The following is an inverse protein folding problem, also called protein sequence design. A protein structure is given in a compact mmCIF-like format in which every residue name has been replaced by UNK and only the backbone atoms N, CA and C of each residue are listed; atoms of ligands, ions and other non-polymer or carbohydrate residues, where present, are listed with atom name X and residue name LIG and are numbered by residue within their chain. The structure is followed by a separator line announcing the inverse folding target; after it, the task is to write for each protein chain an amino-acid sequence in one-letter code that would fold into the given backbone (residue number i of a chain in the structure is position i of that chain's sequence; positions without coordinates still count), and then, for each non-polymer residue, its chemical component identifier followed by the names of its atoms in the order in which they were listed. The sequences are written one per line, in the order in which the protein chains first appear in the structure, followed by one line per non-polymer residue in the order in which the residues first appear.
data_IF_453120625485
#
_entry.id   IF_453120625485
#
_cell.length_a   1.000
_cell.length_b   1.000
_cell.length_c   1.000
_cell.angle_alpha   90.00
_cell.angle_beta   90.00
_cell.angle_gamma   90.00
#
_symmetry.space_group_name_H-M   'P 1'
#
loop_
_entity.id
_entity.type
_entity.pdbx_description
1 polymer ?
#
# COMPACT_ATOMS: atom_id res chain seq x y z
N UNK A 1 -1.09 -1.90 0.43
CA UNK A 1 -1.61 -3.39 0.27
C UNK A 1 -3.07 -2.81 0.94
N UNK A 2 -3.82 -3.59 0.59
CA UNK A 2 -5.45 -3.75 0.65
C UNK A 2 -5.72 -5.64 1.51
N UNK A 3 -6.50 -5.32 2.38
CA UNK A 3 -7.13 -6.63 3.35
C UNK A 3 -8.83 -6.59 3.19
N UNK A 4 -9.10 -7.63 3.33
CA UNK A 4 -10.51 -8.03 3.33
C UNK A 4 -10.76 -8.89 4.31
N UNK A 5 -11.78 -8.24 5.41
CA UNK A 5 -11.91 -9.31 6.74
C UNK A 5 -13.56 -9.35 6.68
N UNK A 6 -13.93 -10.95 7.29
CA UNK A 6 -15.15 -11.40 7.45
C UNK A 6 -15.69 -10.02 8.34
N UNK A 7 -16.65 -9.48 8.48
CA UNK A 7 -17.22 -8.55 9.46
C UNK A 7 -18.18 -8.93 10.02
N UNK A 8 -18.39 -10.10 10.52
CA UNK A 8 -18.54 -10.71 11.73
C UNK A 8 -17.65 -11.44 12.84
N UNK A 9 -16.34 -11.86 11.72
CA UNK A 9 -15.57 -12.59 12.87
C UNK A 9 -14.33 -11.85 12.86
N UNK A 10 -13.85 -11.01 12.34
CA UNK A 10 -12.86 -10.63 11.83
C UNK A 10 -11.73 -11.70 11.45
N UNK A 11 -11.66 -12.14 10.52
CA UNK A 11 -11.31 -13.57 9.96
C UNK A 11 -10.95 -12.66 8.73
N UNK A 12 -9.20 -12.81 8.34
CA UNK A 12 -8.46 -12.35 6.85
C UNK A 12 -9.26 -13.42 6.00
N UNK A 13 -10.00 -13.03 5.08
CA UNK A 13 -10.51 -13.72 4.08
C UNK A 13 -9.81 -13.08 2.54
N UNK A 14 -9.36 -12.43 2.18
CA UNK A 14 -7.79 -12.03 1.04
C UNK A 14 -7.00 -10.45 1.22
N UNK A 15 -6.10 -10.91 0.76
CA UNK A 15 -5.18 -9.45 0.79
C UNK A 15 -5.01 -9.03 -0.43
N UNK A 16 -4.51 -8.37 -1.08
CA UNK A 16 -3.99 -7.66 -2.03
C UNK A 16 -2.82 -6.27 -1.91
N UNK A 17 -1.27 -7.07 -2.00
CA UNK A 17 -0.42 -6.48 -2.07
C UNK A 17 0.50 -6.45 -3.55
N UNK A 18 0.22 -5.00 -4.17
CA UNK A 18 0.58 -4.65 -5.37
C UNK A 18 2.27 -4.68 -5.46
N UNK A 19 2.92 -4.75 -4.36
CA UNK A 19 4.36 -4.52 -4.40
C UNK A 19 4.71 -6.20 -4.37
N UNK A 20 4.15 -7.27 -4.08
CA UNK A 20 4.34 -8.63 -4.09
C UNK A 20 4.26 -9.25 -5.33
N UNK A 21 5.20 -10.35 -5.52
CA UNK A 21 5.68 -11.25 -6.81
C UNK A 21 4.02 -11.81 -7.17
N UNK A 22 3.07 -12.42 -5.67
CA UNK A 22 2.27 -12.75 -6.05
C UNK A 22 1.34 -12.00 -4.78
N UNK A 23 0.39 -10.90 -5.93
CA UNK A 23 -0.14 -9.62 -5.02
C UNK A 23 -1.04 -10.69 -4.04
N UNK A 24 -1.67 -12.22 -4.24
CA UNK A 24 -2.86 -12.14 -3.42
C UNK A 24 -2.74 -12.80 -2.65
N UNK A 25 -1.40 -13.36 -1.85
CA UNK A 25 -0.88 -13.84 -0.77
C UNK A 25 -1.30 -13.96 -0.12
N UNK A 26 -1.98 -14.35 0.90
CA UNK A 26 -2.45 -13.90 2.58
C UNK A 26 -1.25 -14.59 3.32
N UNK A 27 -0.88 -13.71 4.33
CA UNK A 27 0.24 -13.43 5.27
C UNK A 27 0.56 -15.14 5.86
N UNK A 28 1.19 -15.18 6.16
CA UNK A 28 1.62 -16.70 6.81
C UNK A 28 2.93 -16.33 7.55
N UNK A 29 4.06 -17.11 8.52
CA UNK A 29 5.31 -17.11 9.24
C UNK A 29 6.12 -16.86 7.73
N UNK A 30 6.05 -17.00 6.82
CA UNK A 30 7.27 -16.77 5.51
C UNK A 30 6.65 -16.20 4.93
N UNK A 31 5.64 -15.77 4.58
CA UNK A 31 5.09 -14.72 4.26
C UNK A 31 4.48 -13.41 4.72
N UNK A 32 5.53 -12.40 4.45
CA UNK A 32 5.12 -10.99 4.76
C UNK A 32 4.83 -10.00 3.60
N UNK A 33 3.87 -8.88 3.76
CA UNK A 33 3.88 -8.00 3.34
C UNK A 33 4.95 -6.99 2.46
N UNK A 34 5.07 -6.90 1.37
CA UNK A 34 5.92 -5.71 0.71
C UNK A 34 5.98 -4.34 1.29
N UNK A 35 7.26 -3.92 1.90
CA UNK A 35 7.42 -3.11 2.48
C UNK A 35 6.85 -1.41 1.43
N UNK A 36 6.70 -0.72 1.57
CA UNK A 36 6.46 0.12 1.20
C UNK A 36 5.12 0.22 -0.12
N UNK A 37 4.99 -0.77 0.08
CA UNK A 37 3.62 -1.53 -1.29
C UNK A 37 2.70 0.39 -1.50
N UNK A 38 2.45 0.76 -2.62
CA UNK A 38 1.61 1.41 -3.29
C UNK A 38 0.23 1.05 -1.90
N UNK A 39 -0.67 2.53 -1.66
CA UNK A 39 -1.54 2.25 -0.33
C UNK A 39 -3.07 2.63 -1.16
N UNK A 40 -4.10 2.74 -0.28
CA UNK A 40 -5.15 2.97 -0.83
C UNK A 40 -6.01 4.60 -0.04
N UNK A 41 -6.00 5.76 0.01
CA UNK A 41 -6.39 6.38 1.20
C UNK A 41 -7.93 7.17 0.62
N UNK A 42 -7.77 7.43 -0.35
CA UNK A 42 -8.95 7.94 -1.50
C UNK A 42 -10.14 7.20 -1.43
N UNK A 43 -11.46 7.50 -1.39
CA UNK A 43 -12.58 6.82 -1.35
C UNK A 43 -12.99 5.40 -2.38
N UNK A 44 -13.22 4.37 -1.37
CA UNK A 44 -13.30 2.88 -2.91
C UNK A 44 -15.12 3.26 -3.43
N UNK A 45 -14.81 2.80 -4.54
CA UNK A 45 -16.46 2.59 -5.21
C UNK A 45 -17.12 0.66 -5.23
N UNK A 46 -18.32 0.46 -5.29
CA UNK A 46 -18.39 -0.88 -5.49
C UNK A 46 -19.37 -0.92 -6.69
N UNK A 47 -19.61 -1.73 -7.89
CA UNK A 47 -20.47 -2.30 -8.41
C UNK A 47 -20.94 -3.45 -8.36
N UNK A 48 -23.02 -3.23 -8.08
CA UNK A 48 -22.70 -4.50 -7.57
C UNK A 48 -23.51 -6.08 -8.91
N UNK A 49 -24.09 -4.78 -9.72
CA UNK A 49 -23.99 -5.74 -11.19
C UNK A 49 -22.70 -6.54 -11.62
N UNK A 50 -21.88 -5.92 -11.46
CA UNK A 50 -20.26 -6.63 -11.53
C UNK A 50 -19.80 -7.09 -10.26
N UNK A 51 -20.51 -7.38 -9.51
CA UNK A 51 -19.85 -7.54 -8.13
C UNK A 51 -18.22 -7.31 -7.76
N UNK A 52 -18.04 -5.97 -8.58
CA UNK A 52 -16.40 -5.52 -8.47
C UNK A 52 -16.31 -3.97 -7.30
N UNK A 53 -15.19 -4.19 -6.59
CA UNK A 53 -14.52 -3.17 -5.85
C UNK A 53 -13.73 -2.61 -6.53
N UNK A 54 -13.65 -1.16 -6.41
CA UNK A 54 -12.77 0.19 -7.26
C UNK A 54 -11.58 0.46 -6.39
N UNK A 55 -10.54 0.12 -6.03
CA UNK A 55 -9.77 0.81 -5.27
C UNK A 55 -8.64 1.48 -5.58
N UNK A 56 -8.51 3.12 -5.67
CA UNK A 56 -7.51 3.91 -6.19
C UNK A 56 -6.55 3.66 -5.25
N UNK A 57 -5.31 3.47 -5.87
CA UNK A 57 -3.91 2.99 -5.67
C UNK A 57 -2.53 4.46 -5.66
N UNK A 58 -2.42 4.87 -4.72
CA UNK A 58 -1.64 6.01 -4.76
C UNK A 58 0.14 5.22 -5.41
N UNK A 59 1.13 5.85 -4.62
CA UNK A 59 2.33 5.50 -5.37
C UNK A 59 3.33 5.22 -4.33
N UNK A 60 4.30 4.14 -4.64
CA UNK A 60 5.04 3.50 -4.11
C UNK A 60 6.08 4.49 -3.31
N UNK A 61 6.66 4.57 -2.00
CA UNK A 61 7.48 5.59 -1.11
C UNK A 61 8.59 5.53 -1.69
N UNK A 62 9.34 6.35 -1.67
CA UNK A 62 9.01 7.94 -0.90
C UNK A 62 7.70 8.44 -2.18
N UNK A 63 6.97 9.15 -1.71
CA UNK A 63 5.77 9.89 -2.56
C UNK A 63 6.15 11.21 -2.90
N UNK A 64 7.94 12.17 -2.31
CA UNK A 64 8.36 12.96 -2.85
C UNK A 64 9.31 12.52 -3.78
N UNK A 65 8.93 13.12 -5.17
CA UNK A 65 10.45 12.90 -5.99
C UNK A 65 11.51 13.93 -5.84
N UNK A 66 12.15 13.81 -5.33
CA UNK A 66 13.59 14.54 -4.88
C UNK A 66 14.81 14.48 -6.05
N UNK A 67 15.00 15.36 -6.91
CA UNK A 67 15.97 15.31 -7.64
C UNK A 67 17.37 14.67 -7.60
N UNK A 68 17.76 14.00 -7.88
CA UNK A 68 19.33 13.04 -7.16
C UNK A 68 20.12 13.76 -6.68
N UNK A 69 20.29 13.23 -5.16
CA UNK A 69 21.57 13.76 -4.28
C UNK A 69 22.22 12.53 -4.72
N UNK A 70 23.45 12.76 -5.37
CA UNK A 70 24.44 11.24 -5.49
C UNK A 70 25.12 11.07 -4.23
N UNK A 71 24.50 10.22 -2.98
CA UNK A 71 25.49 9.60 -2.39
C UNK A 71 26.24 10.35 -1.78
N UNK A 72 25.76 11.53 -0.18
CA UNK A 72 26.79 11.00 0.75
C UNK A 72 26.22 10.70 2.26
N UNK A 73 26.37 9.78 3.45
CA UNK A 73 25.92 9.85 4.50
C UNK A 73 26.03 11.15 5.63
N UNK A 74 25.11 12.17 5.70
CA UNK A 74 24.82 12.97 6.96
C UNK A 74 24.03 14.13 6.54
N UNK A 75 23.19 13.47 7.31
CA UNK A 75 21.78 14.27 7.64
C UNK A 75 22.17 15.95 7.41
N UNK A 76 20.78 16.58 6.89
CA UNK A 76 20.92 18.01 7.07
C UNK A 76 18.96 18.28 7.14
N UNK A 77 19.11 19.01 7.94
CA UNK A 77 17.66 19.50 8.64
C UNK A 77 16.62 20.24 7.42
N UNK A 78 15.31 19.24 7.26
CA UNK A 78 14.27 20.22 6.59
C UNK A 78 13.70 21.50 6.96
N UNK A 79 14.74 22.84 7.01
CA UNK A 79 13.51 24.02 7.60
C UNK A 79 12.24 24.24 6.57
N UNK A 80 10.77 23.93 7.29
CA UNK A 80 10.00 24.54 6.42
C UNK A 80 9.43 25.79 7.18
N UNK A 81 8.70 26.87 6.72
CA UNK A 81 8.51 27.92 7.64
C UNK A 81 9.58 29.19 6.55
N UNK A 82 8.86 29.69 6.43
CA UNK A 82 8.20 30.97 5.91
C UNK A 82 6.71 31.50 5.04
#
# INVERSE_FOLDING_TARGET
MIRGFDVNTGELLWAFDPGAKDPNAIPSDEHTFTFNSPNSWAPAAYDAKLDLVYLPMGVTTPDIWGVTAHRNRNVMPARFWR
#
